data_IF_699229290077
#
_entry.id   IF_699229290077
#
_cell.length_a   1.000
_cell.length_b   1.000
_cell.length_c   1.000
_cell.angle_alpha   90.00
_cell.angle_beta   90.00
_cell.angle_gamma   90.00
#
_symmetry.space_group_name_H-M   'P 1'
#
loop_
_entity.id
_entity.type
_entity.pdbx_description
1 polymer ?
#
# COMPACT_ATOMS: atom_id res chain seq x y z
N UNK A 1 10.26 2.90 9.03
CA UNK A 1 8.89 2.78 10.38
C UNK A 1 8.75 0.93 9.87
N UNK A 2 9.12 0.03 10.87
CA UNK A 2 8.87 -1.00 10.99
C UNK A 2 7.58 -1.71 11.84
N UNK A 3 6.97 -2.80 11.37
CA UNK A 3 6.62 -3.75 11.95
C UNK A 3 5.17 -3.40 12.41
N UNK A 4 4.36 -2.29 11.36
CA UNK A 4 2.97 -1.80 11.23
C UNK A 4 1.60 -2.94 11.04
N UNK A 5 0.88 -3.10 11.64
CA UNK A 5 -0.16 -3.65 11.40
C UNK A 5 -1.80 -3.28 11.31
N UNK A 6 -2.55 -3.60 10.70
CA UNK A 6 -3.73 -3.32 10.71
C UNK A 6 -4.84 -4.26 11.08
N UNK A 7 -5.82 -5.11 11.42
CA UNK A 7 -6.21 -5.94 11.32
C UNK A 7 -8.00 -5.24 11.92
N UNK A 8 -9.40 -6.42 10.77
CA UNK A 8 -10.29 -6.23 11.49
C UNK A 8 -10.89 -4.89 10.73
N UNK A 9 -10.27 -3.95 10.16
CA UNK A 9 -10.54 -2.36 9.82
C UNK A 9 -12.13 -2.34 8.88
N UNK A 10 -13.07 -1.58 9.37
CA UNK A 10 -13.90 -1.00 7.86
C UNK A 10 -14.05 -0.05 8.11
N UNK A 11 -13.95 0.73 6.39
CA UNK A 11 -13.34 2.32 6.40
C UNK A 11 -14.62 2.27 5.27
N UNK A 12 -15.31 3.11 5.57
CA UNK A 12 -17.11 3.55 4.95
C UNK A 12 -16.88 4.54 4.46
N UNK A 13 -17.32 5.53 3.05
CA UNK A 13 -17.51 6.63 2.91
C UNK A 13 -15.92 7.41 2.73
N UNK A 14 -14.48 6.65 2.22
CA UNK A 14 -13.37 7.34 2.58
C UNK A 14 -12.96 7.93 0.76
N UNK A 15 -12.01 8.63 1.14
CA UNK A 15 -11.28 9.06 -0.01
C UNK A 15 -10.81 8.26 -0.61
N UNK A 16 -8.92 8.11 0.71
CA UNK A 16 -8.44 6.99 -0.21
C UNK A 16 -8.72 5.74 1.25
N UNK A 17 -8.88 4.34 1.19
CA UNK A 17 -8.95 3.50 2.00
C UNK A 17 -7.87 3.17 2.30
N UNK A 18 -6.63 3.06 1.26
CA UNK A 18 -5.07 2.83 1.50
C UNK A 18 -4.50 4.16 0.58
N UNK A 19 -3.27 4.80 1.19
CA UNK A 19 -3.00 5.63 0.55
C UNK A 19 -1.33 5.63 1.62
N UNK A 20 -0.25 5.19 0.65
CA UNK A 20 1.30 5.04 1.35
C UNK A 20 1.83 5.73 0.74
N UNK A 21 2.44 6.79 1.33
CA UNK A 21 3.74 7.70 0.64
C UNK A 21 4.78 8.12 1.22
N UNK A 22 5.86 7.72 0.36
CA UNK A 22 7.13 8.55 1.08
C UNK A 22 7.94 9.18 -0.06
N UNK A 23 7.51 10.59 0.10
CA UNK A 23 8.18 11.87 -0.65
C UNK A 23 9.27 11.99 -0.03
N UNK A 24 10.47 11.71 0.06
CA UNK A 24 11.76 12.11 0.44
C UNK A 24 12.40 12.83 -0.43
N UNK A 25 12.83 14.13 -0.35
CA UNK A 25 13.11 15.25 -0.85
C UNK A 25 14.78 15.21 -0.50
N UNK A 26 15.74 14.80 -1.52
CA UNK A 26 17.05 14.27 -1.12
C UNK A 26 17.89 15.14 -0.17
N UNK A 27 18.40 14.45 0.69
CA UNK A 27 19.33 14.45 1.56
C UNK A 27 20.50 15.48 1.25
N UNK A 28 20.51 16.85 1.59
CA UNK A 28 21.92 17.51 1.64
C UNK A 28 23.08 15.94 2.69
N UNK A 29 23.96 15.80 1.79
CA UNK A 29 24.94 15.26 1.84
C UNK A 29 25.31 13.41 1.86
N UNK A 30 25.12 13.24 0.70
CA UNK A 30 25.32 11.77 0.34
C UNK A 30 25.53 10.44 0.90
N UNK A 31 25.07 10.69 2.40
CA UNK A 31 24.34 9.48 2.93
C UNK A 31 22.93 9.49 2.96
N UNK A 32 22.40 7.97 2.09
CA UNK A 32 21.24 7.72 1.87
C UNK A 32 20.66 6.90 3.13
N UNK A 33 20.82 7.42 4.01
CA UNK A 33 19.33 6.48 5.39
C UNK A 33 18.30 7.34 4.58
N UNK A 34 17.91 6.69 3.32
CA UNK A 34 15.95 6.79 2.89
C UNK A 34 15.09 5.81 4.10
N UNK A 35 13.95 6.88 4.44
CA UNK A 35 13.79 6.12 5.30
C UNK A 35 12.43 5.06 4.68
N UNK A 36 12.88 3.92 5.19
CA UNK A 36 12.23 2.61 4.49
C UNK A 36 10.77 2.43 5.81
N UNK A 37 10.08 2.02 4.74
CA UNK A 37 8.51 0.91 5.64
C UNK A 37 8.84 -0.46 5.56
N UNK A 38 9.03 -1.15 6.52
CA UNK A 38 9.47 -2.80 6.59
C UNK A 38 7.91 -3.37 7.13
N UNK A 39 8.12 -4.16 6.23
CA UNK A 39 6.99 -5.55 7.69
C UNK A 39 5.60 -4.75 7.98
N UNK A 40 5.04 -4.34 6.83
CA UNK A 40 3.14 -3.54 6.99
C UNK A 40 2.06 -5.15 6.52
N UNK A 41 1.33 -4.99 7.62
CA UNK A 41 0.55 -6.54 7.70
C UNK A 41 -1.08 -5.39 7.92
N UNK A 42 -1.50 -6.19 6.44
CA UNK A 42 -3.00 -5.53 6.90
C UNK A 42 -3.68 -6.83 6.38
N UNK A 43 -4.44 -7.35 6.89
CA UNK A 43 -5.88 -8.26 7.19
C UNK A 43 -7.03 -8.34 7.66
N UNK A 44 -8.04 -8.64 7.05
CA UNK A 44 -9.86 -8.36 6.84
C UNK A 44 -9.71 -7.19 7.48
N UNK A 45 -9.70 -6.22 6.04
CA UNK A 45 -9.89 -5.05 5.67
C UNK A 45 -11.12 -5.36 4.96
N UNK A 46 -12.15 -4.27 5.16
CA UNK A 46 -13.42 -3.84 4.77
C UNK A 46 -13.55 -2.56 3.83
N UNK A 47 -13.77 -2.27 2.76
CA UNK A 47 -13.88 -0.93 2.48
C UNK A 47 -14.88 -0.56 1.59
N UNK A 48 -15.78 0.02 1.30
CA UNK A 48 -17.31 0.27 0.93
C UNK A 48 -17.29 2.24 0.28
N UNK A 49 -17.92 1.89 -0.82
CA UNK A 49 -18.04 3.62 -1.20
C UNK A 49 -16.49 4.49 -1.06
N UNK A 50 -15.57 4.33 -1.41
CA UNK A 50 -14.81 4.91 -1.57
C UNK A 50 -14.55 5.15 -3.03
N UNK A 51 -13.46 7.14 -2.79
CA UNK A 51 -13.34 7.24 -4.38
C UNK A 51 -12.06 6.75 -5.10
N UNK A 52 -11.23 6.30 -4.16
CA UNK A 52 -9.64 5.64 -5.35
C UNK A 52 -10.04 4.19 -4.75
N UNK A 53 -9.26 3.24 -4.96
CA UNK A 53 -8.63 2.13 -4.84
C UNK A 53 -7.48 2.21 -3.77
N UNK A 54 -5.99 2.50 -4.02
CA UNK A 54 -4.96 2.44 -3.48
C UNK A 54 -4.31 3.48 -4.08
N UNK A 55 -3.12 4.07 -3.15
CA UNK A 55 -2.20 4.97 -3.47
C UNK A 55 -1.01 4.13 -2.88
N UNK A 56 0.35 3.83 -3.74
CA UNK A 56 1.33 3.49 -3.07
C UNK A 56 2.61 3.93 -3.83
N UNK A 57 3.20 5.25 -2.80
CA UNK A 57 4.08 5.92 -4.17
C UNK A 57 5.18 5.72 -3.22
N UNK A 58 6.52 6.03 -3.72
CA UNK A 58 7.90 5.94 -2.94
C UNK A 58 9.22 6.39 -3.71
N UNK A 59 9.85 7.66 -3.21
CA UNK A 59 11.54 6.97 -3.61
C UNK A 59 12.19 6.94 -2.30
N UNK A 60 13.01 6.35 -2.34
CA UNK A 60 13.64 5.52 -3.25
C UNK A 60 13.16 3.59 -3.75
N UNK A 61 13.82 3.28 -4.74
CA UNK A 61 13.84 1.94 -4.56
C UNK A 61 13.92 0.86 -3.11
N UNK A 62 12.93 0.34 -3.42
CA UNK A 62 12.52 -0.81 -1.75
C UNK A 62 12.31 0.08 -0.82
N UNK A 63 11.39 1.72 -1.08
CA UNK A 63 10.84 2.31 0.33
C UNK A 63 10.58 1.61 1.27
N UNK A 64 9.34 -0.01 0.34
CA UNK A 64 8.31 -0.72 1.24
C UNK A 64 8.55 -1.84 1.35
N UNK A 65 8.63 -2.17 2.04
CA UNK A 65 9.51 -3.55 2.22
C UNK A 65 7.91 -4.84 2.97
N UNK A 66 8.37 -5.82 2.11
CA UNK A 66 7.43 -7.02 3.15
C UNK A 66 5.98 -6.00 3.53
N UNK A 67 5.06 -6.55 2.83
CA UNK A 67 3.66 -5.34 2.71
C UNK A 67 3.12 -7.06 2.66
N UNK A 68 2.20 -7.03 3.46
CA UNK A 68 1.34 -8.46 3.77
C UNK A 68 -0.20 -8.15 3.51
N UNK A 69 -0.77 -8.33 2.44
CA UNK A 69 -2.28 -8.42 2.34
C UNK A 69 -3.04 -9.31 2.61
N UNK A 70 -3.73 -9.54 3.87
CA UNK A 70 -4.62 -10.28 4.00
C UNK A 70 -6.39 -10.15 3.81
N UNK A 71 -7.14 -11.37 3.28
CA UNK A 71 -8.48 -11.28 2.94
C UNK A 71 -8.98 -9.53 2.86
N UNK A 72 -8.65 -8.94 1.51
CA UNK A 72 -8.66 -7.51 1.72
C UNK A 72 -10.22 -7.48 1.06
N UNK A 73 -10.96 -6.78 1.30
CA UNK A 73 -12.48 -6.70 0.60
C UNK A 73 -12.49 -5.28 0.05
N UNK A 74 -12.70 -4.62 -1.17
CA UNK A 74 -13.49 -3.67 -1.64
C UNK A 74 -14.18 -3.59 -2.83
N UNK A 75 -15.12 -2.39 -2.30
CA UNK A 75 -16.87 -2.42 -2.91
C UNK A 75 -16.89 -1.29 -3.42
N UNK A 76 -17.97 -1.32 -4.28
CA UNK A 76 -18.67 0.64 -4.77
C UNK A 76 -17.38 1.79 -4.91
N UNK A 77 -16.23 1.25 -5.40
CA UNK A 77 -14.99 2.39 -6.11
C UNK A 77 -15.73 3.64 -7.14
N UNK A 78 -15.32 4.56 -7.10
CA UNK A 78 -16.12 5.50 -7.91
C UNK A 78 -15.21 5.84 -8.94
N UNK A 79 -13.35 5.94 -8.59
CA UNK A 79 -12.62 5.70 -9.52
C UNK A 79 -11.41 5.27 -9.40
N UNK A 80 -11.28 4.22 -10.61
CA UNK A 80 -10.31 3.29 -10.17
C UNK A 80 -8.75 3.47 -11.16
N UNK A 81 -8.67 4.69 -10.11
CA UNK A 81 -6.99 5.05 -10.44
C UNK A 81 -6.12 3.87 -10.21
N UNK A 82 -5.16 3.54 -10.79
CA UNK A 82 -4.31 2.79 -10.61
C UNK A 82 -3.24 3.88 -10.80
N UNK A 83 -2.78 3.80 -9.43
CA UNK A 83 -1.09 4.69 -8.53
C UNK A 83 -0.63 3.72 -9.12
N UNK A 84 0.45 3.30 -9.72
CA UNK A 84 1.97 3.16 -10.04
C UNK A 84 2.40 2.89 -8.79
N UNK A 85 2.41 1.69 -8.31
CA UNK A 85 2.69 0.86 -7.39
C UNK A 85 4.27 0.36 -7.94
N UNK A 86 5.27 1.06 -7.84
CA UNK A 86 6.78 1.01 -7.95
C UNK A 86 7.65 0.92 -6.41
N UNK A 87 8.37 0.00 -6.38
CA UNK A 87 9.32 0.39 -5.22
C UNK A 87 8.95 -0.63 -4.43
N UNK A 88 8.39 -1.32 -4.33
CA UNK A 88 7.38 -2.58 -3.09
C UNK A 88 7.90 -3.62 -3.24
N UNK A 89 8.13 -4.19 -2.05
CA UNK A 89 8.06 -5.79 -2.23
C UNK A 89 7.00 -6.35 -1.23
N UNK A 90 6.16 -7.87 -1.38
CA UNK A 90 5.11 -7.82 -0.40
C UNK A 90 4.49 -9.20 -0.82
N UNK A 91 3.97 -9.75 -0.31
CA UNK A 91 2.41 -10.70 -0.44
C UNK A 91 1.03 -10.61 -0.32
N UNK A 92 0.35 -11.88 -0.95
CA UNK A 92 -0.68 -11.98 -0.57
C UNK A 92 -1.75 -13.35 -0.74
N UNK A 93 -2.37 -12.94 0.69
CA UNK A 93 -3.40 -14.57 0.81
C UNK A 93 -4.63 -13.93 1.29
N UNK A 94 -5.22 -14.91 0.37
CA UNK A 94 -7.04 -14.28 0.17
C UNK A 94 -7.06 -13.19 0.00
N UNK A 95 -6.70 -11.88 -0.52
CA UNK A 95 -7.06 -10.73 -0.79
C UNK A 95 -7.61 -10.95 -2.07
N UNK A 96 -8.93 -10.24 -2.00
CA UNK A 96 -9.91 -10.22 -3.32
C UNK A 96 -9.45 -9.27 -3.60
N UNK A 97 -8.55 -8.53 -4.30
CA UNK A 97 -8.09 -7.26 -4.91
C UNK A 97 -8.31 -7.23 -6.32
N UNK A 98 -9.08 -6.01 -6.75
CA UNK A 98 -9.36 -5.84 -7.81
C UNK A 98 -9.86 -4.32 -7.89
N UNK A 99 -9.59 -2.76 -8.21
CA UNK A 99 -8.17 -2.80 -9.69
C UNK A 99 -7.43 -2.41 -9.20
N UNK A 100 -6.15 -3.09 -9.20
CA UNK A 100 -4.67 -2.69 -8.79
C UNK A 100 -3.91 -1.49 -8.37
N UNK A 101 -3.37 -1.82 -7.25
CA UNK A 101 -1.76 -2.80 -7.64
C UNK A 101 -2.08 -4.03 -6.23
N UNK A 102 -2.73 -4.82 -5.94
CA UNK A 102 -1.58 -5.91 -5.54
C UNK A 102 -2.18 -7.06 -6.99
N UNK A 103 -1.05 -7.68 -7.08
CA UNK A 103 -1.03 -9.22 -7.69
C UNK A 103 0.43 -9.98 -6.87
N UNK A 104 0.68 -10.42 -5.78
CA UNK A 104 1.72 -10.93 -5.17
C UNK A 104 2.91 -9.92 -5.25
N UNK A 105 2.74 -8.72 -5.43
CA UNK A 105 3.98 -7.85 -5.30
C UNK A 105 5.58 -8.32 -5.66
N UNK A 106 6.03 -8.24 -7.15
CA UNK A 106 6.82 -8.47 -7.81
C UNK A 106 7.33 -7.85 -8.53
N UNK A 107 8.39 -6.99 -8.88
CA UNK A 107 9.11 -6.45 -9.62
C UNK A 107 10.63 -6.31 -9.04
N UNK A 108 11.60 -6.87 -9.82
CA UNK A 108 13.09 -6.18 -9.67
C UNK A 108 13.10 -5.10 -9.76
#
# INVERSE_FOLDING_TARGET
>A
MEDIRFYNVTLLNVIHPFFFTLNYDHSINGTSNTPEWKNVYLDNIVTDNSTYTWVMQGTPENWLQNLVLGHINNTNIQIDYVASCYNVTGTCNNATVIPYCPSCIKTV
#
